data_IF_756829064541
#
_entry.id   IF_756829064541
#
_cell.length_a   1.000
_cell.length_b   1.000
_cell.length_c   1.000
_cell.angle_alpha   90.00
_cell.angle_beta   90.00
_cell.angle_gamma   90.00
#
_symmetry.space_group_name_H-M   'P 1'
#
loop_
_entity.id
_entity.type
_entity.pdbx_description
1 polymer ?
#
# COMPACT_ATOMS: atom_id res chain seq x y z
N UNK A 1 -1.67 55.56 -49.45
CA UNK A 1 -1.99 54.84 -50.67
C UNK A 1 -1.60 53.55 -50.65
N UNK A 2 -2.56 52.44 -51.39
CA UNK A 2 -2.28 50.79 -51.19
C UNK A 2 -2.19 50.33 -50.36
N UNK A 3 -3.06 49.55 -49.53
CA UNK A 3 -4.27 48.61 -50.26
C UNK A 3 -3.66 47.32 -50.36
N UNK A 4 -3.68 45.84 -50.45
CA UNK A 4 -4.96 45.20 -49.75
C UNK A 4 -4.78 43.80 -49.37
N UNK A 5 -5.50 43.01 -48.87
CA UNK A 5 -6.05 41.77 -49.15
C UNK A 5 -5.29 41.03 -49.67
N UNK A 6 -5.17 39.53 -48.65
CA UNK A 6 -6.23 38.45 -48.14
C UNK A 6 -5.49 36.85 -49.01
N UNK A 7 -5.14 36.09 -48.10
CA UNK A 7 -6.06 34.64 -48.43
C UNK A 7 -6.13 33.74 -47.14
N UNK A 8 -6.97 33.31 -46.46
CA UNK A 8 -7.50 32.13 -45.40
C UNK A 8 -7.12 30.96 -46.62
N UNK A 9 -6.52 29.99 -46.38
CA UNK A 9 -7.32 28.77 -46.42
C UNK A 9 -6.91 27.57 -45.84
N UNK A 10 -7.95 27.05 -45.27
CA UNK A 10 -8.53 25.63 -44.84
C UNK A 10 -7.29 24.67 -44.42
N UNK A 11 -7.63 24.03 -43.01
CA UNK A 11 -8.41 23.19 -42.55
C UNK A 11 -8.22 21.90 -43.51
N UNK A 12 -6.79 20.73 -43.09
CA UNK A 12 -7.51 19.43 -42.90
C UNK A 12 -6.40 18.31 -41.78
N UNK A 13 -7.33 17.78 -41.40
CA UNK A 13 -7.00 17.10 -40.64
C UNK A 13 -6.46 15.91 -40.57
N UNK A 14 -5.32 15.37 -39.97
CA UNK A 14 -5.00 14.02 -40.22
C UNK A 14 -4.56 13.25 -38.93
N UNK A 15 -5.52 12.20 -38.41
CA UNK A 15 -5.60 11.53 -37.44
C UNK A 15 -4.28 10.41 -37.89
N UNK A 16 -3.75 10.17 -37.29
CA UNK A 16 -2.82 9.03 -37.10
C UNK A 16 -3.25 8.17 -36.49
N UNK A 17 -3.62 7.37 -36.14
CA UNK A 17 -3.92 6.62 -35.38
C UNK A 17 -2.65 5.04 -35.13
N UNK A 18 -2.22 4.93 -33.96
CA UNK A 18 -1.22 4.13 -33.72
C UNK A 18 -2.08 2.95 -33.16
N UNK A 19 -2.29 1.96 -34.37
CA UNK A 19 -2.61 1.23 -33.90
C UNK A 19 -2.15 0.09 -32.45
N UNK A 20 -2.89 -0.45 -31.84
CA UNK A 20 -2.30 -0.78 -30.76
C UNK A 20 -2.70 -2.71 -31.43
N UNK A 21 -1.45 -3.59 -31.22
CA UNK A 21 -1.47 -4.88 -31.43
C UNK A 21 -1.80 -5.35 -29.49
N UNK A 22 -2.82 -6.24 -29.72
CA UNK A 22 -2.55 -7.23 -28.63
C UNK A 22 -1.92 -8.32 -28.70
N UNK A 23 -0.90 -8.54 -28.33
CA UNK A 23 -0.31 -9.92 -27.42
C UNK A 23 -0.99 -11.03 -27.24
N UNK A 24 -1.23 -11.79 -28.04
CA UNK A 24 -2.20 -13.12 -28.09
C UNK A 24 -0.73 -13.89 -27.21
N UNK A 25 -1.60 -14.25 -26.20
CA UNK A 25 -1.08 -15.53 -24.99
C UNK A 25 -1.99 -16.95 -25.50
N UNK A 26 -0.98 -17.90 -25.86
CA UNK A 26 -1.47 -19.34 -25.95
C UNK A 26 -1.99 -19.71 -24.94
N UNK A 27 -3.32 -20.02 -24.63
CA UNK A 27 -4.42 -21.03 -24.13
C UNK A 27 -3.30 -22.33 -23.72
N UNK A 28 -3.09 -22.98 -22.75
CA UNK A 28 -2.37 -24.12 -22.18
C UNK A 28 -3.57 -25.14 -22.23
N UNK A 29 -4.02 -26.08 -23.08
CA UNK A 29 -4.61 -27.32 -23.25
C UNK A 29 -4.83 -28.13 -21.92
N UNK A 30 -6.21 -28.40 -21.22
CA UNK A 30 -6.04 -29.25 -20.24
C UNK A 30 -5.76 -30.72 -20.80
N UNK A 31 -4.46 -31.36 -20.22
CA UNK A 31 -4.36 -33.19 -20.41
C UNK A 31 -5.39 -33.87 -19.88
N UNK A 32 -6.28 -34.48 -20.85
CA UNK A 32 -7.36 -35.58 -20.88
C UNK A 32 -6.79 -36.68 -20.51
N UNK A 33 -6.20 -37.02 -19.37
CA UNK A 33 -5.58 -38.65 -18.80
C UNK A 33 -6.49 -39.48 -19.49
N UNK A 34 -6.20 -40.40 -20.01
CA UNK A 34 -6.37 -41.65 -21.43
C UNK A 34 -7.76 -42.74 -20.09
N UNK A 35 -8.43 -42.98 -20.93
CA UNK A 35 -9.28 -44.15 -20.12
C UNK A 35 -8.37 -45.68 -20.61
N UNK A 36 -8.14 -45.98 -19.43
CA UNK A 36 -7.55 -47.37 -20.08
C UNK A 36 -8.58 -48.61 -19.83
N UNK A 37 -9.18 -49.16 -20.47
CA UNK A 37 -9.46 -50.54 -20.57
C UNK A 37 -9.36 -51.28 -19.89
N UNK A 38 -9.72 -52.07 -18.41
CA UNK A 38 -10.41 -53.14 -18.01
C UNK A 38 -10.34 -53.99 -19.15
N UNK A 39 -10.03 -55.36 -19.58
CA UNK A 39 -10.06 -56.59 -20.22
C UNK A 39 -9.60 -57.40 -19.15
N UNK A 40 -10.47 -58.39 -19.86
CA UNK A 40 -10.15 -59.89 -19.25
C UNK A 40 -10.26 -60.63 -18.03
N UNK A 41 -10.81 -61.12 -17.22
CA UNK A 41 -11.22 -62.64 -17.48
C UNK A 41 -10.72 -62.98 -15.90
N UNK A 42 -11.45 -63.64 -15.05
CA UNK A 42 -11.46 -64.91 -14.47
C UNK A 42 -10.51 -65.15 -13.39
N UNK A 43 -11.45 -65.43 -11.79
CA UNK A 43 -11.27 -66.65 -11.55
C UNK A 43 -12.28 -66.61 -9.85
N UNK A 44 -13.35 -66.87 -9.76
CA UNK A 44 -13.87 -66.91 -8.22
C UNK A 44 -12.62 -68.28 -7.69
N UNK A 45 -12.49 -67.64 -6.43
CA UNK A 45 -12.29 -68.70 -5.17
C UNK A 45 -13.05 -68.65 -4.04
N UNK A 46 -13.19 -69.68 -3.35
CA UNK A 46 -14.08 -69.70 -2.43
C UNK A 46 -13.65 -69.16 -1.25
N UNK A 47 -14.99 -68.53 -0.10
CA UNK A 47 -14.69 -68.08 1.14
C UNK A 47 -14.24 -69.49 1.89
N UNK A 48 -13.47 -69.02 2.71
CA UNK A 48 -12.96 -69.66 3.92
C UNK A 48 -14.26 -69.52 5.12
N UNK A 49 -15.22 -70.17 5.38
CA UNK A 49 -15.56 -69.71 6.53
C UNK A 49 -15.06 -69.94 7.88
N UNK A 50 -14.36 -68.93 9.18
CA UNK A 50 -14.69 -69.48 10.32
C UNK A 50 -14.52 -67.84 10.81
N UNK A 51 -15.10 -67.62 11.58
CA UNK A 51 -15.45 -66.22 12.33
C UNK A 51 -14.11 -66.04 13.06
N UNK A 52 -13.09 -65.20 13.54
CA UNK A 52 -12.02 -64.60 14.01
C UNK A 52 -12.86 -64.27 15.16
N UNK A 53 -12.88 -65.24 16.06
CA UNK A 53 -13.21 -64.90 17.62
C UNK A 53 -12.49 -63.56 18.30
N UNK A 54 -13.15 -62.56 17.70
CA UNK A 54 -12.82 -61.24 18.37
C UNK A 54 -12.95 -60.88 19.80
N UNK A 55 -11.71 -61.22 20.44
CA UNK A 55 -11.32 -60.91 21.39
C UNK A 55 -11.55 -59.53 21.37
N UNK A 56 -12.55 -58.57 22.31
CA UNK A 56 -12.63 -57.01 22.08
C UNK A 56 -11.64 -56.60 23.10
N UNK A 57 -10.55 -56.52 22.34
CA UNK A 57 -9.25 -55.58 23.19
C UNK A 57 -9.89 -54.60 23.48
N UNK A 58 -9.88 -53.63 24.74
CA UNK A 58 -9.84 -52.23 25.46
C UNK A 58 -9.01 -51.23 24.26
N UNK A 59 -9.19 -51.06 22.96
CA UNK A 59 -8.39 -50.28 22.08
C UNK A 59 -9.33 -49.98 20.76
N UNK A 60 -10.47 -50.07 21.11
CA UNK A 60 -11.59 -49.25 20.05
C UNK A 60 -11.47 -47.50 20.96
N UNK A 61 -11.26 -47.70 22.01
CA UNK A 61 -11.75 -45.91 22.49
C UNK A 61 -10.79 -45.04 21.75
N UNK A 62 -9.73 -45.44 20.75
CA UNK A 62 -8.37 -44.45 21.24
C UNK A 62 -9.02 -44.35 19.26
N UNK A 63 -10.01 -43.94 18.94
CA UNK A 63 -10.60 -43.22 17.81
C UNK A 63 -11.51 -42.31 17.81
N UNK A 64 -11.54 -41.17 19.12
CA UNK A 64 -11.86 -40.28 19.15
C UNK A 64 -11.41 -39.32 18.08
N UNK A 65 -12.26 -38.76 17.23
CA UNK A 65 -12.21 -37.70 15.99
C UNK A 65 -11.12 -36.38 17.02
N UNK A 66 -9.90 -36.55 16.19
CA UNK A 66 -8.82 -35.50 16.58
C UNK A 66 -9.63 -34.06 16.62
N UNK A 67 -10.74 -33.66 16.67
CA UNK A 67 -11.08 -32.05 16.42
C UNK A 67 -11.73 -31.58 17.88
N UNK A 68 -12.45 -32.79 18.58
CA UNK A 68 -12.95 -32.42 20.17
C UNK A 68 -12.11 -32.82 20.99
N UNK A 69 -12.27 -31.72 22.10
CA UNK A 69 -11.53 -31.97 23.25
C UNK A 69 -12.42 -32.31 24.32
N UNK A 70 -12.45 -33.38 25.17
CA UNK A 70 -12.97 -33.91 26.07
C UNK A 70 -13.73 -32.72 27.31
N UNK A 71 -14.66 -33.19 27.90
CA UNK A 71 -15.09 -32.21 29.03
C UNK A 71 -13.66 -32.43 30.26
N UNK A 72 -13.19 -33.09 30.72
CA UNK A 72 -12.00 -33.54 31.35
C UNK A 72 -10.75 -32.61 31.00
N UNK A 73 -10.48 -32.76 29.97
CA UNK A 73 -9.41 -32.00 29.10
C UNK A 73 -9.66 -30.05 29.03
N UNK A 74 -10.59 -29.75 28.52
CA UNK A 74 -11.39 -28.13 28.76
C UNK A 74 -10.89 -27.79 30.41
N UNK A 75 -11.53 -28.98 30.87
CA UNK A 75 -11.59 -28.43 32.67
C UNK A 75 -9.70 -28.21 33.38
N UNK A 76 -9.20 -29.15 32.36
CA UNK A 76 -7.60 -29.03 32.84
C UNK A 76 -6.70 -27.84 31.99
N UNK A 77 -7.55 -26.97 31.57
CA UNK A 77 -7.60 -25.75 30.53
C UNK A 77 -6.32 -26.35 28.84
N UNK A 78 -7.45 -27.46 28.52
CA UNK A 78 -6.89 -27.38 27.15
C UNK A 78 -7.57 -26.70 26.20
N UNK A 79 -8.23 -25.40 26.16
CA UNK A 79 -8.44 -23.99 25.64
C UNK A 79 -7.77 -22.72 26.20
N UNK A 80 -6.52 -22.30 25.49
CA UNK A 80 -5.86 -21.10 25.89
C UNK A 80 -6.15 -20.17 24.55
N UNK A 81 -6.16 -18.91 25.04
CA UNK A 81 -6.60 -17.72 23.53
C UNK A 81 -5.58 -17.63 22.84
N UNK A 82 -5.23 -17.39 21.34
CA UNK A 82 -4.61 -17.59 20.85
C UNK A 82 -4.30 -15.40 20.93
N UNK A 83 -3.22 -15.13 21.40
CA UNK A 83 -2.30 -13.86 21.70
C UNK A 83 -2.23 -13.84 19.58
N UNK A 84 -3.09 -12.39 19.97
CA UNK A 84 -2.49 -11.75 18.24
C UNK A 84 -1.44 -10.50 18.63
N UNK A 85 -0.82 -10.63 17.10
CA UNK A 85 0.32 -10.28 17.28
C UNK A 85 0.24 -8.29 16.55
N UNK A 86 0.17 -6.96 16.54
CA UNK A 86 0.08 -6.20 16.51
C UNK A 86 0.65 -5.95 14.84
N UNK A 87 0.21 -5.17 13.68
CA UNK A 87 0.79 -5.16 12.62
C UNK A 87 1.82 -4.29 12.48
N UNK A 88 1.59 -3.47 13.44
CA UNK A 88 2.70 -1.83 13.42
C UNK A 88 3.15 -2.29 15.55
N UNK A 89 3.74 -2.89 15.78
CA UNK A 89 4.44 -3.06 16.78
C UNK A 89 5.25 -1.76 17.20
N UNK A 90 5.91 -0.62 16.81
CA UNK A 90 6.26 0.57 17.18
C UNK A 90 5.91 1.61 17.48
N UNK A 91 4.39 1.41 17.42
CA UNK A 91 3.13 2.73 17.47
C UNK A 91 2.87 2.92 18.43
N UNK A 92 3.10 1.36 19.23
CA UNK A 92 2.59 1.26 20.61
C UNK A 92 1.35 1.53 20.97
N UNK A 93 0.67 1.08 20.34
CA UNK A 93 -0.94 1.65 20.23
C UNK A 93 -1.23 3.04 19.89
N UNK A 94 -0.63 3.70 19.43
CA UNK A 94 -0.78 5.13 19.08
C UNK A 94 -1.23 5.17 17.59
N UNK A 95 -2.15 6.28 17.25
CA UNK A 95 -2.62 6.00 15.67
C UNK A 95 -1.06 6.53 14.51
N UNK A 96 -0.73 7.59 15.46
CA UNK A 96 0.58 8.21 14.85
C UNK A 96 1.48 8.74 15.84
N UNK A 97 3.16 8.76 14.88
CA UNK A 97 3.79 9.24 15.97
C UNK A 97 4.98 10.34 15.24
N UNK A 98 5.56 10.75 15.68
CA UNK A 98 6.56 12.12 16.05
C UNK A 98 8.05 10.85 15.26
N UNK A 99 8.48 11.42 14.32
CA UNK A 99 9.73 10.67 14.29
C UNK A 99 11.09 11.65 13.50
N UNK A 100 12.41 11.62 13.67
CA UNK A 100 13.16 12.18 12.66
C UNK A 100 13.90 11.22 11.78
N UNK A 101 14.22 11.50 10.43
CA UNK A 101 14.45 11.14 9.03
C UNK A 101 16.37 10.89 9.87
N UNK A 102 16.72 9.95 9.83
CA UNK A 102 18.30 9.03 9.92
C UNK A 102 18.88 9.25 8.92
N UNK A 103 18.69 8.93 7.49
CA UNK A 103 18.90 8.60 5.98
C UNK A 103 17.64 8.47 5.28
N UNK A 104 18.11 8.96 4.23
CA UNK A 104 16.75 8.53 3.13
C UNK A 104 17.12 8.10 1.81
N UNK A 105 16.92 7.35 1.50
CA UNK A 105 17.22 6.26 0.29
C UNK A 105 16.46 5.16 -0.84
N UNK A 106 16.45 5.00 -1.66
CA UNK A 106 15.79 4.66 -2.65
C UNK A 106 16.40 2.63 -2.51
N UNK A 107 15.06 2.30 -2.55
CA UNK A 107 15.15 0.09 -2.49
C UNK A 107 14.40 0.00 -4.03
N UNK A 108 14.62 -1.37 -4.41
CA UNK A 108 14.44 -2.34 -5.00
C UNK A 108 12.84 -2.97 -4.38
N UNK A 109 11.72 -2.92 -4.74
CA UNK A 109 10.85 -3.95 -4.92
C UNK A 109 11.32 -5.73 -4.58
N UNK A 110 10.34 -6.32 -4.28
CA UNK A 110 10.46 -7.42 -4.29
C UNK A 110 10.24 -7.78 -5.74
N UNK A 111 10.56 -9.23 -6.52
CA UNK A 111 10.34 -9.66 -7.80
C UNK A 111 8.86 -10.70 -7.31
N UNK A 112 7.71 -9.85 -8.41
CA UNK A 112 7.84 -9.57 -10.02
C UNK A 112 8.22 -8.18 -10.48
N UNK A 113 7.95 -6.82 -9.23
CA UNK A 113 7.69 -5.76 -9.83
C UNK A 113 9.51 -5.18 -10.08
N UNK A 114 9.15 -4.30 -10.64
CA UNK A 114 10.80 -3.40 -10.99
C UNK A 114 10.25 -2.24 -11.17
N UNK A 115 11.09 -1.05 -9.64
CA UNK A 115 10.87 -0.12 -9.70
C UNK A 115 11.81 0.76 -8.97
N UNK A 116 11.99 1.92 -8.34
CA UNK A 116 12.41 2.36 -7.94
C UNK A 116 11.43 3.15 -6.51
N UNK A 117 11.47 2.08 -5.23
CA UNK A 117 10.96 2.66 -4.33
C UNK A 117 11.56 3.86 -3.09
N UNK A 118 10.81 5.00 -2.76
CA UNK A 118 11.37 6.04 -2.21
C UNK A 118 11.23 5.78 -0.45
N UNK A 119 12.05 5.87 0.33
CA UNK A 119 11.87 4.62 1.94
C UNK A 119 13.01 5.42 2.78
N UNK A 120 12.42 5.97 3.67
CA UNK A 120 13.30 6.52 4.66
C UNK A 120 13.05 6.08 6.13
N UNK A 121 15.03 5.84 6.67
CA UNK A 121 14.49 5.41 7.95
C UNK A 121 14.71 6.55 9.20
N UNK A 122 13.73 6.03 10.03
CA UNK A 122 13.44 7.23 11.22
C UNK A 122 13.60 6.59 12.26
N UNK A 123 14.23 7.63 13.34
CA UNK A 123 13.76 7.28 14.96
C UNK A 123 12.58 7.83 15.03
N UNK A 124 11.85 6.86 15.87
CA UNK A 124 10.71 7.54 16.26
C UNK A 124 10.93 8.46 17.45
N UNK A 125 9.81 8.89 18.16
CA UNK A 125 9.81 9.92 19.72
C UNK A 125 10.72 8.43 20.88
N UNK A 126 9.72 7.53 20.37
CA UNK A 126 10.29 6.01 21.61
C UNK A 126 11.26 5.95 21.25
N UNK A 127 12.35 6.38 20.56
CA UNK A 127 13.72 5.79 20.56
C UNK A 127 13.81 4.43 19.25
N UNK A 128 12.52 4.00 19.19
CA UNK A 128 12.59 3.14 18.42
C UNK A 128 12.56 2.90 16.74
N UNK A 129 13.91 2.36 15.63
CA UNK A 129 14.49 2.93 14.65
C UNK A 129 13.21 2.04 13.72
N UNK A 130 12.13 2.41 12.37
CA UNK A 130 11.79 2.33 11.60
C UNK A 130 12.06 2.71 10.26
N UNK A 131 11.66 1.75 9.29
CA UNK A 131 11.57 2.09 7.99
C UNK A 131 10.23 2.43 7.31
N UNK A 132 9.99 3.56 6.94
CA UNK A 132 8.75 4.44 6.43
C UNK A 132 8.85 4.03 4.71
N UNK A 133 7.58 3.95 4.30
CA UNK A 133 7.61 4.77 2.74
C UNK A 133 7.35 5.64 2.86
N UNK A 134 7.70 6.84 1.71
CA UNK A 134 7.48 7.49 1.17
C UNK A 134 6.56 7.67 -0.01
N UNK A 135 5.13 8.41 0.07
CA UNK A 135 4.07 8.00 -0.39
C UNK A 135 4.03 9.32 -1.84
N UNK A 136 3.40 8.79 -3.14
CA UNK A 136 3.46 9.85 -3.98
C UNK A 136 4.68 9.92 -4.76
N UNK A 137 4.71 11.08 -5.77
CA UNK A 137 5.93 11.79 -6.60
C UNK A 137 6.69 12.53 -5.60
N UNK A 138 8.17 12.63 -6.10
CA UNK A 138 8.87 13.57 -5.34
C UNK A 138 9.01 13.29 -4.09
N UNK A 139 10.43 13.98 -3.19
CA UNK A 139 9.97 14.23 -1.93
C UNK A 139 11.27 15.30 -1.59
N UNK A 140 10.71 16.10 -0.21
CA UNK A 140 11.76 17.38 0.31
C UNK A 140 12.36 17.02 1.60
N UNK A 141 12.55 15.34 1.90
CA UNK A 141 13.02 14.76 3.23
C UNK A 141 14.55 14.99 2.87
N UNK A 142 15.17 15.17 3.88
CA UNK A 142 17.39 15.39 4.20
C UNK A 142 17.16 14.16 5.45
N UNK A 143 18.02 14.36 5.31
CA UNK A 143 18.67 13.80 6.69
C UNK A 143 18.20 15.13 8.20
N UNK A 144 18.08 14.65 9.15
CA UNK A 144 16.74 15.25 10.42
C UNK A 144 15.84 15.98 10.34
N UNK A 145 15.31 15.35 8.74
CA UNK A 145 14.09 16.00 9.14
C UNK A 145 13.02 15.69 9.67
N UNK A 146 11.86 16.01 10.49
CA UNK A 146 10.88 16.10 11.39
C UNK A 146 9.57 15.56 10.47
N UNK A 147 9.36 14.57 10.92
CA UNK A 147 8.37 13.65 9.99
C UNK A 147 6.91 12.89 10.85
N UNK A 148 6.20 12.59 10.47
CA UNK A 148 4.79 11.85 10.92
C UNK A 148 4.31 10.73 10.07
N UNK A 149 4.62 9.59 11.13
CA UNK A 149 4.67 8.32 10.63
C UNK A 149 2.80 7.92 11.24
N UNK A 150 2.88 6.72 9.98
CA UNK A 150 1.39 6.23 10.23
C UNK A 150 1.53 4.62 10.01
N UNK A 151 0.48 4.22 10.58
CA UNK A 151 0.68 2.94 10.06
C UNK A 151 0.36 2.24 8.50
N UNK A 152 1.02 1.27 8.22
CA UNK A 152 0.70 0.83 6.87
C UNK A 152 2.51 -0.51 6.22
N UNK A 153 1.80 -1.23 5.55
CA UNK A 153 2.71 -2.25 4.82
C UNK A 153 2.09 -2.05 4.17
N UNK A 154 3.80 -1.90 3.27
CA UNK A 154 3.80 -1.48 1.79
C UNK A 154 4.28 -3.30 1.29
N UNK A 155 3.44 -3.81 0.31
CA UNK A 155 3.54 -5.39 0.02
C UNK A 155 4.48 -5.50 -0.32
N UNK A 156 5.20 -4.50 -1.60
CA UNK A 156 6.02 -4.66 -2.06
C UNK A 156 7.64 -4.99 -1.73
N UNK A 157 7.80 -4.42 -0.42
CA UNK A 157 8.71 -3.96 0.29
C UNK A 157 9.23 -4.84 1.48
N UNK A 158 9.84 -5.62 1.66
CA UNK A 158 9.86 -6.45 2.68
C UNK A 158 10.61 -5.52 3.64
N UNK A 159 10.01 -5.31 5.35
CA UNK A 159 10.34 -4.87 6.30
C UNK A 159 10.02 -3.16 6.98
N UNK A 160 9.07 -3.18 5.17
CA UNK A 160 8.59 -1.75 5.23
C UNK A 160 7.33 -2.03 5.78
N UNK A 161 6.64 -1.15 7.09
CA UNK A 161 5.59 -2.06 7.94
C UNK A 161 4.87 -0.33 8.15
N UNK A 162 5.64 0.71 7.85
CA UNK A 162 5.07 2.43 8.19
C UNK A 162 5.31 2.88 6.90
N UNK A 163 4.06 4.48 6.72
CA UNK A 163 3.87 5.26 5.95
C UNK A 163 4.24 6.57 6.28
N UNK A 164 4.92 7.68 5.94
CA UNK A 164 4.73 8.67 6.02
C UNK A 164 3.59 9.77 5.66
N UNK A 165 2.76 10.42 6.49
CA UNK A 165 1.86 11.36 6.35
C UNK A 165 2.27 12.67 5.19
N UNK A 166 1.86 12.84 3.93
CA UNK A 166 2.19 14.20 3.44
C UNK A 166 1.58 15.15 3.84
N UNK A 167 2.23 16.26 4.08
CA UNK A 167 1.54 17.79 4.37
C UNK A 167 1.15 18.12 5.46
N UNK A 168 2.25 16.88 6.65
CA UNK A 168 2.59 17.39 7.79
C UNK A 168 4.25 17.43 8.35
N UNK A 169 4.32 18.22 9.15
CA UNK A 169 5.77 18.85 9.81
C UNK A 169 6.56 19.31 8.55
N UNK A 170 8.06 18.66 8.33
CA UNK A 170 8.86 18.90 7.37
C UNK A 170 8.41 18.63 5.59
N UNK A 171 7.25 17.03 5.78
CA UNK A 171 7.01 16.71 4.74
C UNK A 171 6.20 17.39 3.71
N UNK A 172 6.49 18.30 2.89
CA UNK A 172 5.38 18.91 2.27
C UNK A 172 5.01 17.98 1.00
N UNK A 173 3.18 18.48 1.00
CA UNK A 173 2.38 17.77 0.22
C UNK A 173 2.66 17.62 -1.57
N UNK A 174 1.89 17.22 -2.14
CA UNK A 174 2.72 16.69 -3.80
C UNK A 174 1.35 17.74 -4.82
N UNK A 175 1.84 18.91 -4.93
CA UNK A 175 1.44 19.90 -5.74
C UNK A 175 1.00 19.65 -6.95
N UNK A 176 1.35 19.47 -7.54
CA UNK A 176 0.75 18.17 -8.85
C UNK A 176 -0.43 17.59 -9.20
N UNK A 177 -0.71 16.83 -7.69
CA UNK A 177 -1.83 15.84 -7.67
C UNK A 177 -3.35 17.00 -7.56
N UNK A 178 -4.04 16.26 -8.99
CA UNK A 178 -5.32 16.68 -8.87
C UNK A 178 -6.57 15.95 -8.12
N UNK A 179 -6.59 14.47 -8.06
CA UNK A 179 -6.86 13.50 -7.76
C UNK A 179 -6.47 12.78 -6.28
N UNK A 180 -7.36 12.42 -5.53
CA UNK A 180 -6.98 11.65 -3.56
C UNK A 180 -6.10 13.24 -2.68
N UNK A 181 -6.83 14.33 -3.45
CA UNK A 181 -5.69 15.45 -2.52
C UNK A 181 -5.36 15.27 -1.26
N UNK A 182 -6.28 14.83 -0.66
CA UNK A 182 -6.24 14.65 1.09
C UNK A 182 -5.26 13.71 1.41
N UNK A 183 -5.25 12.55 0.82
CA UNK A 183 -4.11 11.40 1.17
C UNK A 183 -2.58 12.32 1.00
N UNK A 184 -2.38 12.91 -0.01
CA UNK A 184 -1.38 13.55 -0.56
C UNK A 184 -0.88 15.16 -0.23
N UNK A 185 -1.33 15.66 0.76
CA UNK A 185 -1.89 17.08 1.71
C UNK A 185 -1.51 18.02 0.34
N UNK A 186 -1.93 17.40 -0.75
CA UNK A 186 -2.15 18.44 -1.97
C UNK A 186 -3.55 19.51 -1.36
N UNK A 187 -3.14 20.70 -1.28
CA UNK A 187 -4.05 22.07 -0.95
C UNK A 187 -5.09 21.92 -2.32
N UNK A 188 -6.53 22.06 -2.33
CA UNK A 188 -7.67 22.54 -3.19
C UNK A 188 -6.47 23.55 -4.12
N UNK A 189 -6.41 23.75 -5.13
CA UNK A 189 -6.29 24.79 -6.33
C UNK A 189 -6.97 25.67 -6.34
N UNK A 190 -7.31 26.84 -6.17
CA UNK A 190 -8.86 27.55 -6.27
C UNK A 190 -9.27 27.74 -7.71
N UNK A 191 -8.46 27.13 -8.82
CA UNK A 191 -8.49 26.73 -10.50
C UNK A 191 -9.37 25.51 -10.78
N UNK A 192 -10.11 24.74 -9.36
CA UNK A 192 -10.59 23.52 -10.03
C UNK A 192 -11.79 23.80 -9.50
N UNK A 193 -12.33 24.84 -8.22
CA UNK A 193 -13.51 24.79 -8.04
C UNK A 193 -14.46 26.10 -9.22
N UNK A 194 -13.83 26.57 -10.16
CA UNK A 194 -14.69 26.77 -11.31
C UNK A 194 -13.73 26.64 -12.18
N UNK A 195 -14.61 25.93 -13.43
CA UNK A 195 -14.24 26.26 -14.57
C UNK A 195 -13.66 27.19 -15.61
N UNK A 196 -13.31 27.61 -15.01
CA UNK A 196 -12.61 29.29 -15.65
C UNK A 196 -11.59 29.17 -15.61
N UNK A 197 -10.63 29.54 -16.66
CA UNK A 197 -9.21 30.16 -16.69
C UNK A 197 -9.24 31.33 -15.61
N UNK A 198 -8.21 31.41 -14.26
CA UNK A 198 -8.01 32.49 -13.61
C UNK A 198 -6.96 32.95 -14.29
N UNK A 199 -6.89 33.22 -15.69
CA UNK A 199 -5.44 34.23 -15.78
C UNK A 199 -6.08 35.76 -15.51
N UNK A 200 -5.29 35.71 -13.68
CA UNK A 200 -4.81 37.24 -13.30
C UNK A 200 -4.01 36.92 -11.90
N UNK A 201 -3.05 37.27 -11.80
CA UNK A 201 -1.87 37.71 -10.66
C UNK A 201 -2.32 36.88 -9.29
N UNK A 202 -1.04 36.58 -9.06
CA UNK A 202 -1.05 36.31 -8.01
C UNK A 202 0.99 36.72 -7.82
N UNK A 203 0.50 38.29 -7.36
CA UNK A 203 1.68 39.09 -6.85
C UNK A 203 1.49 40.36 -5.64
N UNK A 204 1.42 39.43 -4.73
CA UNK A 204 1.57 39.77 -2.95
C UNK A 204 2.38 39.53 -2.60
N UNK A 205 3.95 39.82 -2.62
CA UNK A 205 4.74 39.13 -1.59
C UNK A 205 4.63 40.03 -0.21
N UNK A 206 4.40 38.82 0.87
CA UNK A 206 4.40 40.08 2.07
C UNK A 206 6.20 39.86 2.81
N UNK A 207 6.36 41.19 2.58
CA UNK A 207 7.39 41.53 2.91
C UNK A 207 6.71 42.44 4.03
N UNK A 208 7.17 42.80 5.02
CA UNK A 208 7.92 43.28 6.82
C UNK A 208 7.80 44.72 6.33
N UNK A 209 7.00 45.70 6.97
CA UNK A 209 7.83 46.68 7.70
C UNK A 209 7.11 46.95 9.19
N UNK A 210 7.65 46.41 10.31
CA UNK A 210 7.67 46.63 11.38
C UNK A 210 8.20 48.25 11.24
N UNK A 211 7.84 49.38 11.24
CA UNK A 211 8.40 50.88 12.11
C UNK A 211 7.75 51.11 13.51
N UNK A 212 8.02 51.17 14.28
CA UNK A 212 7.72 51.98 15.34
C UNK A 212 7.32 53.83 15.34
N UNK A 213 6.54 54.00 15.25
CA UNK A 213 5.93 55.48 15.95
C UNK A 213 5.83 55.72 17.57
N UNK A 214 6.92 55.62 17.91
CA UNK A 214 7.09 55.81 19.54
C UNK A 214 6.74 57.56 19.11
N UNK A 215 5.75 57.70 20.56
CA UNK A 215 5.73 58.65 21.30
C UNK A 215 6.88 59.69 21.27
N UNK A 216 6.50 60.77 21.31
CA UNK A 216 7.27 61.84 21.59
C UNK A 216 6.32 63.26 21.96
N UNK A 217 5.83 63.35 22.83
CA UNK A 217 5.30 64.60 23.27
C UNK A 217 6.15 65.41 23.95
N UNK A 218 6.02 66.62 23.95
CA UNK A 218 6.43 67.43 24.92
C UNK A 218 8.06 67.98 24.56
N UNK A 219 8.67 69.15 24.39
CA UNK A 219 9.11 70.29 25.60
C UNK A 219 8.67 71.62 24.67
N UNK A 220 8.56 72.70 25.02
CA UNK A 220 8.70 73.83 25.54
C UNK A 220 9.07 74.76 23.99
#
# INVERSE_FOLDING_TARGET
MSAFRVLASRLSRTLTSHAFVPKLFPSRPIALSAFRPLSAFSKCTPFPSSPPTLILTPRALAMQRSGMATLNQVMRGARKPRKKVSKTPALDTCFQKKGVCNKVYTTKPKKPNSAVRKVARIKLSNGKVVIAYIPGEGHNLQEHSVVLVRGGRVPDLPGVRYHLVRGALDLQGVPSRITSRSKYGSECCSVCLLGVLCVSNWQVPIQRTITMKTVLRNEV
#
